data_IF_689153145962
#
_entry.id   IF_689153145962
#
_cell.length_a   1.000
_cell.length_b   1.000
_cell.length_c   1.000
_cell.angle_alpha   90.00
_cell.angle_beta   90.00
_cell.angle_gamma   90.00
#
_symmetry.space_group_name_H-M   'P 1'
#
loop_
_entity.id
_entity.type
_entity.pdbx_description
1 polymer ?
#
# COMPACT_ATOMS: atom_id res chain seq x y z
N UNK A 1 18.02 0.50 25.04
CA UNK A 1 16.94 1.09 23.77
C UNK A 1 16.75 0.86 22.29
N UNK A 2 17.04 -1.05 22.12
CA UNK A 2 17.13 -1.40 20.92
C UNK A 2 15.47 -2.06 21.07
N UNK A 3 15.07 -2.61 21.83
CA UNK A 3 14.04 -3.56 21.42
C UNK A 3 12.49 -2.53 21.06
N UNK A 4 12.65 -1.05 21.58
CA UNK A 4 11.17 -0.18 21.08
C UNK A 4 11.15 -0.37 19.26
N UNK A 5 12.28 -0.16 18.33
CA UNK A 5 12.26 -0.22 17.53
C UNK A 5 11.35 -1.12 16.21
N UNK A 6 11.47 -2.46 17.09
CA UNK A 6 10.87 -3.81 16.54
C UNK A 6 9.52 -4.01 16.71
N UNK A 7 8.99 -3.42 17.97
CA UNK A 7 7.88 -3.67 18.31
C UNK A 7 6.82 -2.13 17.90
N UNK A 8 7.62 -0.89 17.88
CA UNK A 8 7.02 -0.09 17.29
C UNK A 8 6.74 -0.06 15.35
N UNK A 9 7.39 -0.99 14.55
CA UNK A 9 7.22 -1.40 13.38
C UNK A 9 6.14 -1.79 13.22
N UNK A 10 6.20 -3.54 13.78
CA UNK A 10 5.29 -4.59 14.17
C UNK A 10 4.06 -3.90 14.48
N UNK A 11 3.82 -2.69 15.41
CA UNK A 11 2.58 -1.98 15.65
C UNK A 11 2.19 -1.40 14.30
N UNK A 12 3.24 -0.24 13.66
CA UNK A 12 2.50 0.28 12.62
C UNK A 12 2.11 -1.00 11.60
N UNK A 13 2.61 -1.48 10.88
CA UNK A 13 2.43 -2.32 10.07
C UNK A 13 0.84 -3.27 10.48
N UNK A 14 0.82 -3.51 11.71
CA UNK A 14 -0.63 -4.11 12.15
C UNK A 14 -1.67 -3.35 12.24
N UNK A 15 -1.88 -2.28 12.40
CA UNK A 15 -2.62 -1.19 12.65
C UNK A 15 -3.01 -0.52 11.00
N UNK A 16 -1.91 -0.34 9.98
CA UNK A 16 -2.29 -0.36 8.77
C UNK A 16 -3.11 -1.10 8.38
N UNK A 17 -2.93 -2.52 8.08
CA UNK A 17 -3.49 -4.02 7.70
C UNK A 17 -4.52 -3.86 8.12
N UNK A 18 -5.07 -3.58 9.74
CA UNK A 18 -6.17 -3.30 10.31
C UNK A 18 -7.01 -2.02 10.45
N UNK A 19 -6.88 -1.58 9.69
CA UNK A 19 -7.79 0.01 9.39
C UNK A 19 -7.24 1.17 10.93
N UNK A 20 -6.44 0.59 11.57
CA UNK A 20 -7.08 1.55 13.00
C UNK A 20 -6.10 2.75 12.56
N UNK A 21 -7.17 3.95 12.08
CA UNK A 21 -6.44 5.16 11.19
C UNK A 21 -6.15 6.30 12.65
N UNK A 22 -6.55 5.79 13.95
CA UNK A 22 -6.19 6.47 15.16
C UNK A 22 -4.60 6.46 15.15
N UNK A 23 -4.37 5.07 15.49
CA UNK A 23 -2.99 4.56 15.54
C UNK A 23 -2.09 5.13 14.30
N UNK A 24 -2.28 4.90 13.28
CA UNK A 24 -1.44 5.87 12.21
C UNK A 24 -1.45 7.27 12.47
N UNK A 25 -2.40 7.58 12.57
CA UNK A 25 -2.59 9.45 13.27
C UNK A 25 -1.94 9.55 14.36
N UNK A 26 -1.44 8.83 15.34
CA UNK A 26 -0.67 9.01 16.41
C UNK A 26 0.61 8.51 15.84
N UNK A 27 1.00 7.50 15.11
CA UNK A 27 2.54 7.07 14.84
C UNK A 27 3.15 8.11 13.93
N UNK A 28 2.54 8.77 12.88
CA UNK A 28 2.88 9.88 11.79
C UNK A 28 3.19 11.13 12.84
N UNK A 29 2.38 11.52 13.96
CA UNK A 29 2.20 12.46 14.67
C UNK A 29 3.72 12.77 15.73
N UNK A 30 4.02 11.40 16.37
CA UNK A 30 5.29 11.37 16.58
C UNK A 30 6.48 11.18 15.87
N UNK A 31 6.27 11.48 15.05
CA UNK A 31 7.53 11.68 13.75
C UNK A 31 8.29 10.40 13.39
N UNK A 32 7.18 9.14 13.71
CA UNK A 32 7.85 7.97 13.36
C UNK A 32 8.22 7.77 11.62
N UNK A 33 9.27 6.55 11.45
CA UNK A 33 9.32 6.22 10.30
C UNK A 33 8.35 5.57 9.04
N UNK A 34 7.43 6.03 8.84
CA UNK A 34 6.24 5.00 8.36
C UNK A 34 6.63 4.54 7.25
N UNK A 35 7.85 4.79 6.52
CA UNK A 35 8.47 3.92 5.45
C UNK A 35 9.44 2.94 5.61
N UNK A 36 9.52 2.59 6.98
CA UNK A 36 10.49 1.42 7.19
C UNK A 36 9.07 0.19 6.91
N UNK A 37 10.62 -1.05 6.19
CA UNK A 37 9.93 -1.78 5.84
C UNK A 37 9.99 -3.55 6.49
N UNK A 38 9.24 -3.98 6.91
CA UNK A 38 8.34 -5.03 7.90
C UNK A 38 9.33 -6.47 7.25
N UNK A 39 9.01 -7.37 7.79
CA UNK A 39 9.89 -8.83 7.16
C UNK A 39 9.20 -8.76 5.92
N UNK A 40 9.77 -9.44 4.67
CA UNK A 40 9.51 -9.41 3.48
C UNK A 40 9.58 -7.91 2.60
N UNK A 41 9.79 -6.97 2.77
CA UNK A 41 9.89 -5.80 2.29
C UNK A 41 8.65 -4.87 2.18
N UNK A 42 7.73 -5.04 3.03
CA UNK A 42 6.58 -4.68 3.08
C UNK A 42 6.05 -3.99 4.15
N UNK A 43 5.42 -2.84 3.31
CA UNK A 43 5.47 -1.36 3.65
C UNK A 43 3.53 -1.44 4.63
N UNK A 44 3.92 -0.05 5.64
CA UNK A 44 2.45 0.05 5.70
C UNK A 44 1.43 0.24 4.93
N UNK A 45 1.72 1.20 4.00
CA UNK A 45 1.14 1.53 2.72
C UNK A 45 0.40 0.17 1.92
N UNK A 46 1.75 -0.81 1.64
CA UNK A 46 0.88 -1.97 0.96
C UNK A 46 0.45 -3.04 1.97
N UNK A 47 0.00 -3.06 3.27
CA UNK A 47 -1.03 -3.85 4.11
C UNK A 47 -2.18 -3.11 3.77
N UNK A 48 -1.89 -1.63 4.15
CA UNK A 48 -3.46 -0.71 4.19
C UNK A 48 -4.17 -1.30 2.67
N UNK A 49 -3.26 -0.81 1.56
CA UNK A 49 -3.54 -1.23 0.13
C UNK A 49 -4.29 -2.71 0.01
N UNK A 50 -3.66 -4.06 0.12
CA UNK A 50 -4.19 -5.28 0.41
C UNK A 50 -5.56 -5.64 0.86
N UNK A 51 -5.51 -5.06 2.39
CA UNK A 51 -6.46 -4.88 2.91
C UNK A 51 -7.55 -4.08 2.96
N UNK A 52 -7.83 -3.15 1.54
CA UNK A 52 -8.77 -2.25 1.41
C UNK A 52 -8.82 -1.20 2.15
N UNK A 53 -7.92 -0.59 3.38
CA UNK A 53 -8.13 0.72 4.11
C UNK A 53 -7.97 1.84 3.86
N UNK A 54 -9.09 1.97 2.71
CA UNK A 54 -8.82 3.63 2.16
C UNK A 54 -8.42 5.01 3.36
N UNK A 55 -9.26 4.89 4.57
CA UNK A 55 -8.94 5.82 5.42
C UNK A 55 -7.02 5.86 6.09
N UNK A 56 -7.10 4.62 5.58
CA UNK A 56 -5.74 4.23 6.19
C UNK A 56 -4.64 5.15 5.02
N UNK A 57 -4.55 5.04 3.74
CA UNK A 57 -4.16 4.62 2.68
C UNK A 57 -4.20 6.40 2.28
N UNK A 58 -5.12 6.81 2.53
CA UNK A 58 -5.43 8.42 2.48
C UNK A 58 -4.36 9.34 3.14
N UNK A 59 -4.50 8.76 4.61
CA UNK A 59 -3.40 9.22 5.87
C UNK A 59 -2.24 9.23 5.76
N UNK A 60 -1.64 8.24 5.53
CA UNK A 60 -0.47 7.45 4.93
C UNK A 60 0.50 8.72 3.42
N UNK A 61 -0.92 8.79 2.64
CA UNK A 61 -0.08 9.20 1.33
C UNK A 61 -0.02 10.79 1.67
N UNK A 62 -0.95 11.16 2.34
CA UNK A 62 -0.98 12.66 3.38
C UNK A 62 0.48 12.86 4.15
N UNK A 63 1.13 11.83 4.30
CA UNK A 63 1.90 11.85 5.20
C UNK A 63 3.63 11.74 4.10
N UNK A 64 3.43 11.91 2.87
CA UNK A 64 4.32 11.65 1.87
C UNK A 64 5.18 10.42 1.90
N UNK A 65 4.46 9.41 2.41
CA UNK A 65 5.14 7.78 2.10
C UNK A 65 5.98 7.80 0.28
N UNK A 66 6.74 7.11 0.59
CA UNK A 66 7.14 6.13 -0.86
C UNK A 66 6.37 5.60 -1.60
N UNK A 67 4.96 5.90 -2.46
CA UNK A 67 4.31 5.54 -3.25
C UNK A 67 4.67 4.13 -3.72
N UNK A 68 5.64 4.39 -4.76
CA UNK A 68 6.39 3.21 -5.67
C UNK A 68 7.34 2.15 -4.81
N UNK A 69 7.40 2.38 -3.64
CA UNK A 69 8.22 1.31 -3.18
C UNK A 69 7.24 -0.28 -3.03
N UNK A 70 8.61 -1.20 -3.40
CA UNK A 70 8.14 -2.76 -3.90
C UNK A 70 8.73 -3.59 -3.00
N UNK A 71 7.84 -4.72 -2.04
CA UNK A 71 8.35 -5.55 -1.41
C UNK A 71 9.69 -6.42 -2.03
N UNK A 72 10.07 -7.52 -1.72
CA UNK A 72 10.88 -8.35 -1.60
C UNK A 72 10.82 -9.64 -3.18
N UNK A 73 9.52 -9.12 -3.30
CA UNK A 73 8.58 -9.74 -4.80
C UNK A 73 8.40 -8.94 -5.66
N UNK A 74 8.79 -7.84 -5.77
CA UNK A 74 8.32 -6.53 -6.53
C UNK A 74 6.82 -5.97 -7.30
N UNK A 75 6.50 -6.47 -5.48
CA UNK A 75 4.84 -5.90 -5.77
C UNK A 75 4.94 -4.47 -4.87
N UNK A 76 4.09 -3.61 -5.63
CA UNK A 76 3.62 -2.16 -4.71
C UNK A 76 2.75 -2.14 -4.48
N UNK A 77 2.13 -1.32 -3.64
CA UNK A 77 0.88 -1.08 -2.47
C UNK A 77 -0.24 -1.05 -3.95
N UNK A 78 0.14 -0.36 -5.40
CA UNK A 78 -0.99 -0.20 -6.26
C UNK A 78 -1.13 -2.18 -6.54
N UNK A 79 -0.25 -2.56 -6.98
CA UNK A 79 -0.30 -4.39 -7.42
C UNK A 79 -1.23 -4.75 -6.35
N UNK A 80 -1.23 -4.73 -5.06
CA UNK A 80 -2.08 -5.23 -4.31
C UNK A 80 -3.56 -4.76 -3.77
N UNK A 81 -3.27 -3.03 -3.89
CA UNK A 81 -4.80 -3.11 -4.64
C UNK A 81 -5.62 -3.60 -5.33
N UNK A 82 -4.81 -3.65 -6.61
CA UNK A 82 -5.49 -4.45 -8.03
C UNK A 82 -5.42 -5.58 -8.34
N UNK A 83 -4.67 -6.49 -7.43
CA UNK A 83 -4.77 -7.83 -7.00
C UNK A 83 -5.81 -8.46 -6.21
N UNK A 84 -6.65 -7.80 -5.50
CA UNK A 84 -7.93 -7.43 -4.32
C UNK A 84 -9.10 -6.78 -4.50
N UNK A 85 -9.06 -6.18 -5.56
CA UNK A 85 -10.24 -5.34 -6.34
C UNK A 85 -10.39 -3.67 -5.49
N UNK A 86 -9.64 -3.46 -4.68
CA UNK A 86 -9.89 -2.13 -4.10
C UNK A 86 -10.13 -0.92 -4.62
N UNK A 87 -11.11 -0.80 -5.49
CA UNK A 87 -11.19 -0.01 -6.60
C UNK A 87 -11.05 1.64 -6.01
N UNK A 88 -11.22 1.97 -4.72
CA UNK A 88 -11.42 3.17 -4.13
C UNK A 88 -9.61 3.33 -3.72
N UNK A 89 -9.27 2.59 -3.12
CA UNK A 89 -7.44 2.40 -2.66
C UNK A 89 -6.99 2.60 -4.45
N UNK A 90 -7.26 2.31 -5.10
CA UNK A 90 -6.56 2.07 -6.62
C UNK A 90 -6.61 3.74 -6.81
N UNK A 91 -7.88 3.95 -7.32
CA UNK A 91 -8.00 5.42 -6.85
C UNK A 91 -6.99 6.66 -6.60
N UNK A 92 -7.28 6.39 -5.10
CA UNK A 92 -6.13 6.93 -4.32
C UNK A 92 -4.55 7.01 -4.82
N UNK A 93 -4.48 5.74 -4.70
CA UNK A 93 -2.68 5.55 -5.29
C UNK A 93 -2.45 6.13 -6.24
N UNK A 94 -3.42 6.21 -7.38
CA UNK A 94 -3.47 7.25 -9.09
C UNK A 94 -3.04 8.19 -8.74
N UNK A 95 -3.94 9.25 -8.07
CA UNK A 95 -4.26 10.25 -7.70
C UNK A 95 -2.90 11.06 -7.19
N UNK A 96 -2.23 10.05 -6.70
CA UNK A 96 -1.18 10.32 -5.79
C UNK A 96 0.25 9.92 -6.48
N UNK A 97 -0.02 9.67 -7.72
CA UNK A 97 1.00 9.62 -8.85
C UNK A 97 1.82 7.94 -8.49
N UNK A 98 0.74 7.26 -8.23
CA UNK A 98 1.73 5.52 -7.97
C UNK A 98 1.83 5.02 -9.78
N UNK A 99 3.23 4.67 -9.82
CA UNK A 99 3.15 4.49 -11.15
C UNK A 99 2.74 2.75 -11.63
N UNK A 100 1.49 2.76 -12.50
CA UNK A 100 1.08 1.51 -12.80
C UNK A 100 1.58 1.09 -13.85
N UNK A 101 2.70 1.31 -14.79
CA UNK A 101 3.59 0.88 -15.27
C UNK A 101 4.41 -0.63 -14.46
N UNK A 102 5.10 -0.60 -13.52
CA UNK A 102 6.02 -1.20 -12.59
C UNK A 102 5.34 -2.81 -13.09
N UNK A 103 6.27 -3.72 -12.70
CA UNK A 103 6.32 -5.26 -12.60
C UNK A 103 6.71 -5.48 -11.43
N UNK A 104 6.11 -6.37 -11.18
CA UNK A 104 6.44 -7.55 -10.08
C UNK A 104 7.57 -8.84 -10.85
N UNK A 105 8.12 -9.40 -10.06
CA UNK A 105 9.30 -10.28 -10.18
C UNK A 105 8.86 -11.21 -11.22
N UNK A 106 7.35 -11.34 -11.28
CA UNK A 106 6.80 -12.10 -12.26
C UNK A 106 6.29 -11.59 -13.59
N UNK A 107 6.63 -10.33 -14.07
CA UNK A 107 6.67 -9.65 -15.25
C UNK A 107 4.90 -9.09 -15.03
N UNK A 108 4.01 -8.75 -13.64
CA UNK A 108 2.82 -8.86 -13.51
C UNK A 108 2.83 -7.66 -13.64
N UNK A 109 1.74 -6.61 -14.22
CA UNK A 109 1.13 -5.36 -13.49
C UNK A 109 0.26 -5.19 -12.80
N UNK A 110 -0.14 -3.97 -12.29
CA UNK A 110 -1.20 -4.10 -11.55
C UNK A 110 -2.26 -4.25 -12.29
N UNK A 111 -2.77 -3.68 -13.59
CA UNK A 111 -3.70 -4.30 -14.86
C UNK A 111 -3.60 -5.73 -14.60
N UNK A 112 -2.25 -6.05 -15.08
CA UNK A 112 -2.34 -7.60 -15.11
C UNK A 112 -3.14 -8.46 -14.14
N UNK A 113 -2.88 -8.10 -12.66
CA UNK A 113 -3.11 -8.91 -11.43
C UNK A 113 -4.60 -8.22 -11.63
N UNK A 114 -5.36 -7.10 -11.88
CA UNK A 114 -6.88 -6.89 -11.93
C UNK A 114 -7.13 -7.84 -12.80
N UNK A 115 -6.60 -7.63 -13.93
CA UNK A 115 -7.20 -9.13 -15.00
C UNK A 115 -7.37 -10.11 -14.95
N UNK A 116 -6.30 -10.87 -14.05
CA UNK A 116 -6.38 -11.89 -13.33
C UNK A 116 -7.08 -12.42 -12.57
N UNK A 117 -7.27 -11.19 -11.73
CA UNK A 117 -8.65 -12.00 -10.73
C UNK A 117 -10.14 -11.33 -10.69
N UNK A 118 -10.06 -10.60 -12.17
CA UNK A 118 -11.07 -10.22 -12.76
C UNK A 118 -12.37 -9.23 -12.07
N UNK A 119 -11.41 -8.39 -11.40
CA UNK A 119 -11.72 -6.83 -11.07
C UNK A 119 -12.32 -5.27 -11.95
N UNK A 120 -13.45 -6.26 -12.60
CA UNK A 120 -13.38 -5.16 -13.67
C UNK A 120 -13.22 -3.58 -13.45
N UNK A 121 -13.93 -3.28 -12.15
CA UNK A 121 -14.05 -1.84 -11.62
C UNK A 121 -12.64 -1.34 -11.37
N UNK A 122 -11.65 -2.00 -11.10
CA UNK A 122 -10.16 -1.91 -11.31
C UNK A 122 -9.22 -1.61 -12.87
N UNK A 123 -9.86 -2.75 -12.87
CA UNK A 123 -9.79 -2.83 -15.01
C UNK A 123 -9.63 -1.49 -15.56
N UNK A 124 -11.21 -1.03 -15.43
CA UNK A 124 -11.67 0.14 -16.12
C UNK A 124 -10.54 1.51 -15.57
N UNK A 125 -10.02 1.68 -14.07
CA UNK A 125 -9.05 2.47 -13.81
C UNK A 125 -7.88 2.61 -14.17
N UNK A 126 -7.34 1.39 -14.50
CA UNK A 126 -6.05 1.02 -14.93
C UNK A 126 -6.11 1.12 -16.64
N UNK A 127 -6.75 1.19 -17.23
CA UNK A 127 -6.86 0.77 -18.57
C UNK A 127 -6.75 2.52 -19.08
N UNK A 128 -5.29 2.69 -20.29
CA UNK A 128 -5.40 3.78 -20.28
C UNK A 128 -6.45 4.53 -21.70
N UNK A 129 -7.44 5.63 -21.29
CA UNK A 129 -7.85 6.71 -21.83
C UNK A 129 -7.74 6.41 -23.91
#
# INVERSE_FOLDING_TARGET
MIEKCRDDLLSLLYAAGQGHIDAIRRFIKLGMDINQLGKNGTSALMLASEYGQTDVVAALLDANVEINQSNHKGCTALMFAAEYGHSEVVKLLLNAGANSSLTNHDGATALDLAKEYAHSSVVDLLEPS
#
